data_IF_655480889431
#
_entry.id   IF_655480889431
#
_cell.length_a   1.000
_cell.length_b   1.000
_cell.length_c   1.000
_cell.angle_alpha   90.00
_cell.angle_beta   90.00
_cell.angle_gamma   90.00
#
_symmetry.space_group_name_H-M   'P 1'
#
loop_
_entity.id
_entity.type
_entity.pdbx_description
1 polymer ?
#
# COMPACT_ATOMS: atom_id res chain seq x y z
N UNK A 1 2.02 14.25 19.58
CA UNK A 1 2.84 13.72 18.38
C UNK A 1 1.71 13.39 17.18
N UNK A 2 0.95 12.15 18.06
CA UNK A 2 -0.25 11.86 16.92
C UNK A 2 -0.90 13.63 16.54
N UNK A 3 -1.51 14.17 16.99
CA UNK A 3 -1.99 15.46 16.67
C UNK A 3 -1.91 16.14 15.11
N UNK A 4 -0.18 16.16 14.81
CA UNK A 4 0.39 16.55 13.58
C UNK A 4 -0.24 16.00 12.87
N UNK A 5 0.01 14.38 12.61
CA UNK A 5 -0.33 13.62 11.33
C UNK A 5 -1.83 13.43 11.10
N UNK A 6 -2.94 13.82 11.89
CA UNK A 6 -4.25 13.46 12.12
C UNK A 6 -5.05 14.65 11.84
N UNK A 7 -3.81 16.18 11.89
CA UNK A 7 -4.09 17.82 11.14
C UNK A 7 -3.77 17.75 9.50
N UNK A 8 -2.86 16.96 9.36
CA UNK A 8 -2.42 16.88 8.08
C UNK A 8 -3.82 16.02 6.80
N UNK A 9 -4.13 14.81 8.05
CA UNK A 9 -5.06 13.94 7.30
C UNK A 9 -6.02 14.91 7.26
N UNK A 10 -6.61 15.61 8.19
CA UNK A 10 -7.85 16.69 7.89
C UNK A 10 -7.46 17.81 6.64
N UNK A 11 -6.76 18.33 6.90
CA UNK A 11 -6.45 19.08 5.45
C UNK A 11 -6.12 18.51 4.64
N UNK A 12 -5.77 17.07 3.88
CA UNK A 12 -6.30 16.43 2.75
C UNK A 12 -7.62 15.86 3.25
N UNK A 13 -8.03 15.52 3.89
CA UNK A 13 -9.94 14.97 4.16
C UNK A 13 -10.55 16.27 3.33
N UNK A 14 -10.23 17.64 3.88
CA UNK A 14 -10.86 18.61 3.74
C UNK A 14 -10.92 19.03 2.29
N UNK A 15 -9.67 18.97 2.04
CA UNK A 15 -9.48 19.17 0.51
C UNK A 15 -10.08 18.35 -0.94
N UNK A 16 -10.10 16.99 -0.22
CA UNK A 16 -10.75 16.16 -1.07
C UNK A 16 -12.12 16.33 -0.92
N UNK A 17 -12.71 16.62 0.07
CA UNK A 17 -13.98 17.15 0.53
C UNK A 17 -14.84 17.85 -0.71
N UNK A 18 -13.91 19.14 -0.84
CA UNK A 18 -14.10 20.05 -1.56
C UNK A 18 -13.51 19.73 -3.42
N UNK A 19 -12.77 18.87 -3.98
CA UNK A 19 -13.01 18.04 -4.91
C UNK A 19 -14.11 17.61 -5.42
N UNK A 20 -14.90 16.70 -4.47
CA UNK A 20 -15.79 15.99 -4.33
C UNK A 20 -17.11 17.09 -4.80
N UNK A 21 -17.05 18.14 -4.20
CA UNK A 21 -18.58 19.26 -4.33
C UNK A 21 -17.78 19.81 -5.91
N UNK A 22 -16.57 19.56 -6.55
CA UNK A 22 -16.71 20.38 -7.88
C UNK A 22 -15.19 19.68 -8.39
N UNK A 23 -15.88 18.48 -9.19
CA UNK A 23 -14.52 17.33 -9.79
C UNK A 23 -13.87 18.01 -10.97
N UNK A 24 -14.66 19.21 -11.52
CA UNK A 24 -14.28 19.91 -13.20
C UNK A 24 -13.42 21.04 -12.91
N UNK A 25 -13.41 21.54 -11.55
CA UNK A 25 -12.22 22.57 -11.40
C UNK A 25 -11.33 22.50 -10.51
N UNK A 26 -11.06 20.83 -10.74
CA UNK A 26 -9.83 20.50 -9.79
C UNK A 26 -9.16 19.10 -10.34
N UNK A 27 -9.14 18.78 -11.78
CA UNK A 27 -8.60 18.11 -12.80
C UNK A 27 -7.07 19.06 -12.46
N UNK A 28 -6.60 20.29 -12.33
CA UNK A 28 -5.74 20.55 -12.39
C UNK A 28 -4.80 20.30 -11.14
N UNK A 29 -5.37 19.95 -10.18
CA UNK A 29 -5.28 19.66 -8.97
C UNK A 29 -4.80 18.64 -8.79
N UNK A 30 -5.50 17.71 -9.28
CA UNK A 30 -5.36 15.97 -9.21
C UNK A 30 -3.49 15.78 -10.01
N UNK A 31 -3.49 17.02 -11.29
CA UNK A 31 -2.34 16.39 -12.24
C UNK A 31 -1.25 17.40 -11.67
N UNK A 32 -1.35 18.11 -10.65
CA UNK A 32 -0.33 18.69 -9.77
C UNK A 32 -0.19 18.18 -8.61
N UNK A 33 -1.05 17.25 -7.67
CA UNK A 33 -0.63 16.07 -6.74
C UNK A 33 0.03 15.03 -7.25
N UNK A 34 -0.34 14.39 -8.69
CA UNK A 34 0.45 13.21 -9.07
C UNK A 34 1.56 13.86 -9.70
N UNK A 35 2.21 15.20 -10.03
CA UNK A 35 3.77 15.59 -10.07
C UNK A 35 3.89 16.05 -8.66
N UNK A 36 3.47 15.85 -7.48
CA UNK A 36 4.25 15.52 -6.22
C UNK A 36 4.60 14.28 -5.90
N UNK A 37 4.23 13.12 -6.48
CA UNK A 37 4.09 11.84 -6.18
C UNK A 37 5.56 11.78 -6.46
N UNK A 38 6.40 10.70 -5.89
CA UNK A 38 7.90 10.19 -6.21
C UNK A 38 7.68 9.70 -7.53
N UNK A 39 8.75 10.09 -8.59
CA UNK A 39 9.07 9.61 -9.73
C UNK A 39 9.43 8.01 -9.83
N UNK A 40 8.80 7.75 -10.99
CA UNK A 40 9.80 5.81 -11.16
C UNK A 40 11.12 5.89 -11.16
N UNK A 41 11.69 6.71 -11.74
CA UNK A 41 13.63 6.24 -11.66
C UNK A 41 14.01 6.76 -10.31
N UNK A 42 13.18 7.77 -9.39
CA UNK A 42 13.85 7.90 -8.28
C UNK A 42 13.34 7.12 -7.35
N UNK A 43 12.12 6.06 -7.45
CA UNK A 43 12.02 4.91 -6.50
C UNK A 43 12.55 3.26 -7.18
N UNK A 44 13.37 3.42 -8.47
CA UNK A 44 14.51 2.25 -8.50
C UNK A 44 15.76 2.59 -8.03
N UNK A 45 16.14 3.76 -7.65
CA UNK A 45 17.40 4.14 -7.05
C UNK A 45 17.37 3.81 -5.27
N UNK A 46 18.06 2.54 -5.65
CA UNK A 46 18.11 1.79 -3.94
C UNK A 46 18.53 2.92 -2.91
N UNK A 47 19.08 4.04 -3.00
CA UNK A 47 19.47 4.87 -2.45
C UNK A 47 18.69 6.08 -1.61
N UNK A 48 17.43 6.31 -2.52
CA UNK A 48 17.05 7.34 -2.32
C UNK A 48 15.64 7.42 -1.64
N UNK A 49 15.84 8.37 -0.34
CA UNK A 49 14.43 8.41 0.71
C UNK A 49 13.50 9.27 0.40
N UNK A 50 12.43 8.91 0.23
CA UNK A 50 11.09 9.56 0.09
C UNK A 50 10.78 10.39 1.07
N UNK A 51 10.14 11.71 0.63
CA UNK A 51 9.45 12.43 1.44
C UNK A 51 8.19 12.51 2.33
N UNK A 52 7.98 12.50 3.54
CA UNK A 52 6.59 13.03 4.25
C UNK A 52 5.33 13.62 2.79
N UNK A 53 5.66 14.32 2.38
CA UNK A 53 5.11 15.26 1.20
C UNK A 53 4.64 14.39 -0.08
N UNK A 54 6.21 13.60 -0.56
CA UNK A 54 5.66 12.47 -1.09
C UNK A 54 4.91 11.28 -0.74
N UNK A 55 4.74 10.76 0.21
CA UNK A 55 3.86 10.10 0.69
C UNK A 55 2.64 10.73 1.04
N UNK A 56 2.10 11.60 1.42
CA UNK A 56 1.23 12.36 1.66
C UNK A 56 0.32 12.55 0.08
N UNK A 57 1.15 12.75 -0.99
CA UNK A 57 0.93 13.30 -2.25
C UNK A 57 0.40 11.29 -2.77
N UNK A 58 1.30 10.53 -2.65
CA UNK A 58 0.70 9.09 -3.21
C UNK A 58 -0.92 8.90 -2.88
N UNK A 59 -0.87 8.90 -0.80
CA UNK A 59 -2.24 8.78 -0.41
C UNK A 59 -3.40 9.84 -1.00
N UNK A 60 -2.80 11.40 -1.12
CA UNK A 60 -4.02 11.75 -1.60
C UNK A 60 -4.58 11.08 -3.00
N UNK A 61 -3.62 10.83 -4.14
CA UNK A 61 -4.10 10.43 -5.15
C UNK A 61 -4.49 8.59 -5.41
N UNK A 62 -4.48 8.03 -4.26
CA UNK A 62 -5.19 6.51 -4.48
C UNK A 62 -6.63 7.18 -3.46
N UNK A 63 -6.70 7.57 -2.66
CA UNK A 63 -7.68 8.54 -2.11
C UNK A 63 -8.81 9.16 -2.91
N UNK A 64 -8.26 9.88 -3.88
CA UNK A 64 -9.17 10.38 -4.87
C UNK A 64 -9.68 9.28 -6.53
N UNK A 65 -8.97 8.51 -6.59
CA UNK A 65 -8.94 7.30 -6.99
C UNK A 65 -10.10 6.35 -6.37
N UNK A 66 -10.10 6.01 -5.03
CA UNK A 66 -11.06 5.18 -4.43
C UNK A 66 -12.81 5.95 -4.63
N UNK A 67 -12.36 6.98 -4.71
CA UNK A 67 -14.06 7.79 -4.84
C UNK A 67 -14.76 8.04 -5.83
N UNK A 68 -14.36 6.83 -7.51
CA UNK A 68 -14.82 7.02 -8.48
C UNK A 68 -15.43 8.27 -8.71
N UNK A 69 -14.16 9.42 -9.01
CA UNK A 69 -14.09 10.67 -9.56
C UNK A 69 -14.05 9.83 -10.84
N UNK A 70 -15.42 9.99 -11.96
CA UNK A 70 -15.35 9.62 -13.18
C UNK A 70 -14.04 9.84 -13.95
N UNK A 71 -12.42 9.19 -14.14
CA UNK A 71 -11.40 9.74 -14.60
C UNK A 71 -10.74 8.74 -14.87
N UNK A 72 -11.60 9.13 -16.59
CA UNK A 72 -10.63 9.06 -17.72
C UNK A 72 -9.37 9.39 -17.71
N UNK A 73 -8.65 10.00 -16.86
CA UNK A 73 -7.26 10.34 -16.75
C UNK A 73 -6.64 8.86 -15.93
N UNK A 74 -5.81 8.30 -17.09
CA UNK A 74 -5.13 7.06 -16.92
C UNK A 74 -3.33 7.95 -16.66
N UNK A 75 -3.67 8.94 -16.23
CA UNK A 75 -2.10 9.16 -15.43
C UNK A 75 -2.15 8.93 -14.03
N UNK A 76 -3.10 9.55 -13.23
CA UNK A 76 -3.44 8.98 -11.73
C UNK A 76 -3.53 7.62 -11.23
N UNK A 77 -3.97 6.64 -12.38
CA UNK A 77 -3.83 5.14 -12.23
C UNK A 77 -2.63 4.57 -12.57
N UNK A 78 -1.86 5.26 -13.53
CA UNK A 78 -0.18 5.19 -13.15
C UNK A 78 1.00 5.33 -12.65
N UNK A 79 0.67 6.52 -11.92
CA UNK A 79 1.30 7.00 -11.24
C UNK A 79 1.14 6.03 -9.52
N UNK A 80 -0.22 5.48 -9.69
CA UNK A 80 -0.28 4.73 -8.15
C UNK A 80 0.00 3.47 -8.82
N UNK A 81 -0.07 3.08 -9.23
CA UNK A 81 0.39 1.47 -10.20
C UNK A 81 2.16 1.49 -10.15
N UNK A 82 2.93 2.62 -10.46
CA UNK A 82 4.14 2.42 -10.23
C UNK A 82 4.54 3.29 -9.04
N UNK A 83 3.91 3.62 -8.16
CA UNK A 83 4.08 3.16 -6.81
C UNK A 83 4.41 2.06 -6.21
N UNK A 84 2.94 0.99 -6.25
CA UNK A 84 2.88 -0.34 -6.37
C UNK A 84 3.52 -1.19 -7.05
N UNK A 85 4.46 -1.10 -7.90
CA UNK A 85 5.50 -1.24 -8.58
C UNK A 85 6.85 -1.18 -7.56
N UNK A 86 6.62 0.23 -7.23
CA UNK A 86 8.19 0.05 -5.99
C UNK A 86 7.76 0.06 -5.14
N UNK A 87 6.66 -0.31 -4.50
CA UNK A 87 6.16 -0.98 -3.20
C UNK A 87 7.30 -1.60 -2.62
N UNK A 88 7.86 -2.82 -3.03
CA UNK A 88 8.83 -3.51 -2.26
C UNK A 88 10.21 -2.79 -1.97
N UNK A 89 10.71 -1.58 -2.67
CA UNK A 89 11.63 -0.83 -1.84
C UNK A 89 11.38 -0.42 -0.64
N UNK A 90 9.77 -0.16 -0.01
CA UNK A 90 9.59 0.68 0.84
C UNK A 90 9.69 -0.59 2.36
N UNK A 91 9.91 -1.77 1.94
CA UNK A 91 10.22 -2.46 3.04
C UNK A 91 11.79 -2.32 3.62
N UNK A 92 12.39 -1.12 2.95
CA UNK A 92 13.69 -0.93 3.88
C UNK A 92 13.51 0.42 4.57
N UNK A 93 14.19 0.38 5.64
CA UNK A 93 14.18 1.47 6.79
C UNK A 93 14.69 2.56 5.90
N UNK A 94 15.64 2.88 4.88
CA UNK A 94 16.36 3.65 4.19
C UNK A 94 15.14 4.49 3.10
N UNK A 95 14.31 3.72 2.76
CA UNK A 95 12.54 4.23 2.17
C UNK A 95 12.36 5.14 2.88
N UNK A 96 11.92 5.04 3.50
CA UNK A 96 11.37 6.21 4.91
C UNK A 96 11.73 7.11 5.31
N UNK A 97 10.97 8.52 5.20
CA UNK A 97 11.48 9.98 5.94
C UNK A 97 12.17 9.27 8.19
N UNK A 98 13.49 9.38 7.68
CA UNK A 98 14.20 9.56 8.91
C UNK A 98 13.48 10.50 10.15
N UNK A 99 12.35 10.94 9.91
CA UNK A 99 11.23 11.09 10.91
C UNK A 99 9.89 10.29 11.06
N UNK A 100 9.87 9.56 10.35
CA UNK A 100 9.20 8.41 10.34
C UNK A 100 8.84 7.38 11.12
N UNK A 101 8.55 7.25 12.47
CA UNK A 101 8.16 5.93 13.31
C UNK A 101 7.93 4.81 12.58
N UNK A 102 7.75 3.81 13.39
CA UNK A 102 6.58 2.62 12.82
C UNK A 102 5.82 2.38 12.77
N UNK A 103 5.29 3.40 13.61
CA UNK A 103 3.84 3.85 13.84
C UNK A 103 3.14 5.01 12.56
N UNK A 104 4.10 5.31 12.39
CA UNK A 104 3.61 6.52 10.58
C UNK A 104 3.84 5.57 9.64
N UNK A 105 4.64 4.39 9.62
CA UNK A 105 4.52 3.63 8.24
C UNK A 105 3.56 2.31 8.61
N UNK A 106 2.75 2.33 9.96
CA UNK A 106 2.35 1.48 9.85
C UNK A 106 0.75 1.86 9.19
N UNK A 107 0.54 3.71 9.65
CA UNK A 107 -0.66 4.38 9.01
C UNK A 107 -0.54 4.53 7.88
N UNK A 108 0.48 5.32 7.33
CA UNK A 108 0.25 4.71 6.06
C UNK A 108 0.16 3.22 5.35
N UNK A 109 0.18 2.59 5.45
CA UNK A 109 -0.08 1.28 4.67
C UNK A 109 -1.34 1.04 5.04
N UNK A 110 -1.86 1.30 6.12
CA UNK A 110 -3.12 1.04 6.34
C UNK A 110 -3.94 1.75 5.41
N UNK A 111 -4.02 3.17 5.69
CA UNK A 111 -4.25 4.26 4.13
C UNK A 111 -4.52 3.92 3.07
N UNK A 112 -3.24 3.66 2.24
CA UNK A 112 -2.84 3.45 0.87
C UNK A 112 -3.62 2.40 1.12
N UNK A 113 -3.59 1.08 1.39
CA UNK A 113 -4.62 -0.94 1.35
C UNK A 113 -6.04 0.06 1.17
N UNK A 114 -6.10 0.68 2.16
CA UNK A 114 -7.33 1.35 2.79
C UNK A 114 -8.39 1.87 1.48
N UNK A 115 -7.61 2.36 0.93
CA UNK A 115 -8.17 3.10 -0.62
C UNK A 115 -7.86 2.15 -2.17
N UNK A 116 -6.69 1.23 -1.66
CA UNK A 116 -6.66 0.50 -2.65
C UNK A 116 -7.44 -1.06 -2.75
N UNK A 117 -7.77 -1.31 -2.06
CA UNK A 117 -9.25 -2.00 -1.77
C UNK A 117 -10.26 -2.08 -2.36
N UNK A 118 -10.77 -0.57 -2.48
CA UNK A 118 -11.47 -0.16 -3.02
C UNK A 118 -11.44 -0.05 -4.71
N UNK A 119 -10.61 -0.02 -5.11
CA UNK A 119 -10.26 0.06 -6.58
C UNK A 119 -10.53 -1.15 -7.58
N UNK A 120 -10.36 -0.96 -8.39
CA UNK A 120 -10.47 -2.22 -9.70
C UNK A 120 -9.35 -3.73 -9.10
N UNK A 121 -9.80 -4.74 -9.65
CA UNK A 121 -8.98 -5.46 -9.59
C UNK A 121 -7.51 -5.66 -10.30
N UNK A 122 -6.96 -4.91 -11.16
CA UNK A 122 -5.75 -4.60 -11.74
C UNK A 122 -4.78 -3.73 -10.37
N UNK A 123 -5.30 -3.30 -9.74
CA UNK A 123 -4.70 -2.69 -8.18
C UNK A 123 -3.86 -3.73 -7.12
N UNK A 124 -4.92 -4.78 -7.30
CA UNK A 124 -5.18 -5.86 -6.19
C UNK A 124 -4.17 -6.87 -6.80
N UNK A 125 -4.42 -7.35 -7.79
CA UNK A 125 -3.50 -8.37 -8.21
C UNK A 125 -2.09 -7.94 -8.37
N UNK A 126 -1.53 -5.98 -8.46
CA UNK A 126 -0.20 -6.00 -8.30
C UNK A 126 0.54 -6.18 -6.88
N UNK A 127 -0.84 -5.63 -5.74
CA UNK A 127 -0.62 -5.82 -4.59
C UNK A 127 -0.32 -6.98 -4.31
N UNK A 128 -0.81 -8.04 -4.46
CA UNK A 128 -0.78 -9.83 -4.52
C UNK A 128 0.35 -10.01 -4.87
N UNK A 129 1.01 -9.59 -6.31
CA UNK A 129 2.19 -10.03 -6.85
C UNK A 129 3.32 -9.44 -6.29
N UNK A 130 3.30 -8.25 -5.35
CA UNK A 130 4.29 -8.04 -4.76
C UNK A 130 4.18 -9.12 -3.25
N UNK A 131 3.27 -8.38 -2.74
CA UNK A 131 3.33 -9.45 -1.81
C UNK A 131 4.38 -10.87 -1.73
N UNK A 132 4.02 -11.60 -2.77
CA UNK A 132 4.43 -13.34 -3.74
C UNK A 132 5.86 -12.76 -3.42
N UNK A 133 6.34 -11.97 -4.08
CA UNK A 133 7.52 -11.67 -4.32
C UNK A 133 8.45 -11.08 -3.10
N UNK A 134 7.93 -10.65 -2.10
CA UNK A 134 9.21 -10.43 -0.86
C UNK A 134 8.59 -11.25 -0.17
N UNK A 135 7.80 -12.16 -0.13
CA UNK A 135 8.11 -13.62 0.64
C UNK A 135 8.54 -14.52 0.19
N UNK A 136 9.08 -14.79 -1.37
CA UNK A 136 10.07 -15.36 -1.44
C UNK A 136 10.89 -15.21 -1.73
N UNK A 137 11.43 -13.66 -1.74
CA UNK A 137 12.82 -13.12 -1.96
C UNK A 137 13.38 -13.12 -0.68
N UNK A 138 12.97 -13.32 0.16
CA UNK A 138 13.61 -13.87 1.94
C UNK A 138 13.80 -12.25 2.69
N UNK A 139 13.40 -12.30 4.09
CA UNK A 139 13.88 -11.64 4.90
C UNK A 139 15.31 -10.33 5.00
N UNK A 140 16.04 -11.70 4.49
CA UNK A 140 17.67 -11.15 4.34
C UNK A 140 18.00 -9.56 3.78
N UNK A 141 17.17 -9.43 3.09
CA UNK A 141 17.78 -8.01 2.69
C UNK A 141 16.50 -6.81 3.12
N UNK A 142 15.67 -6.92 3.75
CA UNK A 142 14.15 -6.14 4.19
C UNK A 142 14.54 -5.59 5.78
N UNK A 143 13.85 -4.75 6.52
CA UNK A 143 13.46 -4.61 7.61
C UNK A 143 12.16 -5.50 8.49
N UNK A 144 12.54 -6.62 8.55
CA UNK A 144 11.26 -7.38 9.16
C UNK A 144 9.72 -6.45 10.21
N UNK A 145 10.27 -5.58 10.66
CA UNK A 145 9.74 -4.80 11.54
C UNK A 145 8.52 -4.18 10.14
N UNK A 146 9.01 -3.46 9.41
CA UNK A 146 8.12 -3.39 8.56
C UNK A 146 7.43 -3.72 7.56
N UNK A 147 7.88 -4.72 7.29
CA UNK A 147 7.21 -5.53 6.37
C UNK A 147 6.53 -6.53 7.27
N UNK A 148 6.43 -6.56 8.83
CA UNK A 148 4.80 -7.16 9.51
C UNK A 148 3.99 -6.11 9.12
N UNK A 149 4.19 -4.81 9.41
CA UNK A 149 3.28 -3.79 9.44
C UNK A 149 2.24 -3.93 8.18
N UNK A 150 3.14 -4.30 6.86
CA UNK A 150 2.49 -4.02 5.82
C UNK A 150 1.65 -5.38 5.39
N UNK A 151 2.32 -6.59 6.07
CA UNK A 151 1.24 -7.18 6.19
C UNK A 151 -0.14 -7.51 7.36
N UNK A 152 -0.02 -6.92 8.46
CA UNK A 152 -1.27 -6.20 9.22
C UNK A 152 -1.65 -5.28 8.57
N UNK A 153 -1.65 -4.10 7.78
CA UNK A 153 -2.16 -3.44 7.07
C UNK A 153 -3.04 -4.64 6.05
N UNK A 154 -2.32 -4.92 5.46
CA UNK A 154 -3.04 -5.47 4.16
C UNK A 154 -4.08 -7.03 4.92
N UNK A 155 -3.53 -7.40 5.42
CA UNK A 155 -4.78 -8.27 6.32
C UNK A 155 -6.35 -7.60 6.87
N UNK A 156 -5.77 -6.24 7.02
CA UNK A 156 -7.31 -5.37 7.78
C UNK A 156 -7.70 -4.61 6.21
N UNK A 157 -7.14 -4.29 5.20
CA UNK A 157 -7.46 -3.69 4.14
C UNK A 157 -7.45 -4.94 3.00
N UNK A 158 -7.47 -6.05 2.75
CA UNK A 158 -7.05 -7.13 1.54
C UNK A 158 -7.65 -6.74 -0.16
N UNK A 159 -7.37 -6.26 -1.19
CA UNK A 159 -8.09 -5.82 -2.19
C UNK A 159 -8.84 -7.09 -2.45
N UNK A 160 -9.67 -6.56 -3.66
CA UNK A 160 -10.00 -8.04 -4.83
C UNK A 160 -9.31 -8.01 -5.87
N UNK A 161 -9.21 -9.07 -5.79
CA UNK A 161 -7.99 -10.27 -6.55
C UNK A 161 -8.36 -11.35 -7.60
N UNK A 162 -7.93 -11.56 -8.69
CA UNK A 162 -8.51 -12.51 -9.57
C UNK A 162 -8.11 -14.12 -8.64
N UNK A 163 -8.96 -14.70 -8.99
CA UNK A 163 -8.50 -16.52 -8.51
C UNK A 163 -7.26 -17.31 -8.35
N UNK A 164 -6.78 -17.02 -9.64
CA UNK A 164 -5.29 -17.64 -9.99
C UNK A 164 -4.29 -16.82 -9.46
N UNK A 165 -4.41 -15.40 -8.84
CA UNK A 165 -3.20 -14.75 -7.88
C UNK A 165 -3.63 -14.38 -6.66
N UNK A 166 -4.75 -15.20 -6.56
CA UNK A 166 -5.13 -15.72 -4.71
C UNK A 166 -4.82 -17.52 -4.80
N UNK A 167 -4.62 -18.23 -5.10
CA UNK A 167 -4.27 -19.31 -5.14
C UNK A 167 -2.92 -19.80 -5.06
N UNK A 168 -2.02 -18.31 -6.25
CA UNK A 168 -0.64 -18.46 -5.93
C UNK A 168 -0.01 -18.14 -4.60
N UNK A 169 -0.83 -17.07 -3.98
CA UNK A 169 -0.53 -16.29 -2.91
C UNK A 169 -1.54 -17.24 -1.46
N UNK A 170 -1.93 -17.93 -1.98
CA UNK A 170 -2.17 -19.11 -0.73
C UNK A 170 -1.35 -19.83 -0.12
N UNK A 171 -0.41 -20.26 -2.00
CA UNK A 171 0.84 -21.64 -1.56
C UNK A 171 1.85 -21.10 -0.72
N UNK A 172 1.92 -19.72 -1.10
CA UNK A 172 3.44 -19.22 -0.92
C UNK A 172 2.82 -18.97 0.73
N UNK A 173 1.73 -18.73 1.19
CA UNK A 173 1.73 -17.78 2.64
C UNK A 173 1.56 -19.74 3.20
N UNK A 174 1.28 -20.62 2.78
CA UNK A 174 1.09 -21.72 3.45
C UNK A 174 2.82 -22.24 2.96
N UNK A 175 3.09 -22.52 2.43
CA UNK A 175 4.98 -23.01 1.99
C UNK A 175 5.74 -22.21 3.07
N UNK A 176 5.66 -21.16 3.64
CA UNK A 176 6.14 -20.27 4.64
C UNK A 176 6.42 -21.30 5.81
N UNK A 177 5.25 -21.87 5.92
CA UNK A 177 5.15 -22.54 7.64
C UNK A 177 6.24 -23.93 7.78
N UNK A 178 6.90 -24.17 6.65
CA UNK A 178 7.58 -25.39 6.42
C UNK A 178 9.15 -25.66 7.93
N UNK A 179 9.30 -24.07 8.65
CA UNK A 179 10.28 -23.90 9.79
C UNK A 179 9.18 -23.37 11.19
N UNK A 180 8.86 -23.81 11.62
CA UNK A 180 7.70 -23.53 12.49
C UNK A 180 8.58 -23.71 13.91
N UNK A 181 9.13 -22.29 14.57
CA UNK A 181 9.89 -22.25 16.25
C UNK A 181 8.40 -21.93 17.02
N UNK A 182 8.46 -22.06 18.18
CA UNK A 182 6.87 -22.09 18.99
C UNK A 182 7.60 -20.62 19.64
N UNK A 183 8.02 -19.73 19.29
CA UNK A 183 8.04 -18.34 19.53
C UNK A 183 6.97 -17.53 19.45
N UNK A 184 7.01 -16.61 20.13
CA UNK A 184 5.63 -15.28 20.02
C UNK A 184 5.39 -14.84 18.95
N UNK A 185 6.59 -14.45 18.06
CA UNK A 185 6.60 -14.09 17.52
C UNK A 185 6.48 -14.92 15.99
N UNK A 186 6.16 -16.16 15.87
CA UNK A 186 5.51 -16.73 15.43
C UNK A 186 4.26 -17.22 15.33
N UNK A 187 3.26 -16.87 16.44
CA UNK A 187 1.96 -17.50 16.39
C UNK A 187 1.81 -15.97 15.92
N UNK A 188 2.20 -14.86 16.15
CA UNK A 188 1.41 -13.82 15.17
C UNK A 188 1.97 -13.37 13.88
N UNK A 189 2.91 -14.29 13.41
CA UNK A 189 3.07 -14.64 11.87
C UNK A 189 1.96 -15.66 11.43
N UNK A 190 1.64 -16.57 12.41
CA UNK A 190 0.75 -17.10 11.64
C UNK A 190 -0.62 -16.78 12.07
N UNK A 191 -1.28 -16.17 12.95
CA UNK A 191 -2.32 -15.14 12.65
C UNK A 191 -2.49 -14.34 11.57
N UNK A 192 -1.42 -13.29 11.62
CA UNK A 192 -1.76 -12.65 9.89
C UNK A 192 -1.92 -13.92 9.09
N UNK A 193 -1.24 -14.82 8.96
CA UNK A 193 -1.08 -15.36 7.88
C UNK A 193 -2.80 -16.19 7.60
N UNK A 194 -3.14 -16.59 8.55
CA UNK A 194 -4.66 -17.27 8.79
C UNK A 194 -5.84 -16.01 8.35
N UNK A 195 -5.63 -14.79 8.64
CA UNK A 195 -6.07 -13.48 8.48
C UNK A 195 -5.72 -13.71 6.96
N UNK A 196 -4.73 -13.43 6.72
CA UNK A 196 -4.77 -13.28 4.59
C UNK A 196 -5.41 -14.26 3.96
N UNK A 197 -5.54 -15.63 4.40
CA UNK A 197 -5.64 -16.69 3.57
C UNK A 197 -6.96 -16.40 3.60
N UNK A 198 -7.76 -16.03 4.93
CA UNK A 198 -9.68 -15.87 5.04
C UNK A 198 -9.87 -14.88 4.02
N UNK A 199 -9.05 -14.11 4.06
CA UNK A 199 -9.51 -12.30 3.35
C UNK A 199 -9.32 -12.87 1.97
N UNK A 200 -8.37 -13.56 1.38
CA UNK A 200 -8.30 -14.06 0.19
C UNK A 200 -9.30 -14.80 -0.40
N UNK A 201 -9.93 -15.75 0.01
CA UNK A 201 -11.20 -16.48 -0.11
C UNK A 201 -11.85 -15.82 0.01
N UNK A 202 -12.13 -14.97 0.51
CA UNK A 202 -13.67 -14.13 0.75
C UNK A 202 -13.49 -12.51 -0.42
N UNK A 203 -12.26 -12.25 -1.27
CA UNK A 203 -12.06 -11.43 -2.10
C UNK A 203 -12.08 -11.87 -3.61
N UNK A 204 -11.48 -13.39 -3.69
CA UNK A 204 -11.64 -13.58 -4.98
C UNK A 204 -12.49 -13.57 -5.77
N UNK A 205 -12.29 -12.47 -7.21
CA UNK A 205 -13.87 -12.51 -8.23
C UNK A 205 -13.52 -13.59 -8.93
N UNK A 206 -15.02 -14.60 -8.83
CA UNK A 206 -14.86 -15.43 -10.13
C UNK A 206 -14.84 -15.13 -11.31
#
# INVERSE_FOLDING_TARGET
FLGIYWSEMDALKELCDIIEEHPKQFSDKLAWTCRQCPKSNFLEAQSVRVSGSHLNAVLAVARILARNLDTTDNHAKSVLLKFLEALRTSFHRSFWPDSFALESISAFYIGLLGYVSRLSVVFGNKVSQLTREAIICGESDMDPSIFREFLVALSQNFPSITQSDGDKLIVILLDRKKVADESIESLEDQEIAFKLVTHILGKVKV
#
